data_IF_009947003430
#
_entry.id   IF_009947003430
#
_cell.length_a   1.000
_cell.length_b   1.000
_cell.length_c   1.000
_cell.angle_alpha   90.00
_cell.angle_beta   90.00
_cell.angle_gamma   90.00
#
_symmetry.space_group_name_H-M   'P 1'
#
loop_
_entity.id
_entity.type
_entity.pdbx_description
1 polymer ?
#
# COMPACT_ATOMS: atom_id res chain seq x y z
N UNK A 1 -28.30 -6.25 -22.05
CA UNK A 1 -26.84 -6.65 -22.11
C UNK A 1 -26.60 -6.30 -20.72
N UNK A 2 -25.90 -7.04 -19.91
CA UNK A 2 -25.09 -6.76 -18.28
C UNK A 2 -23.91 -6.29 -18.56
N UNK A 3 -23.48 -5.21 -18.04
CA UNK A 3 -22.21 -4.49 -17.95
C UNK A 3 -21.08 -5.73 -17.81
N UNK A 4 -20.36 -5.32 -18.91
CA UNK A 4 -18.88 -5.99 -18.24
C UNK A 4 -17.82 -5.51 -17.45
N UNK A 5 -17.99 -5.95 -16.53
CA UNK A 5 -17.13 -5.00 -15.23
C UNK A 5 -15.91 -5.69 -15.93
N UNK A 6 -14.97 -4.84 -15.65
CA UNK A 6 -12.81 -5.27 -15.74
C UNK A 6 -12.45 -5.25 -14.40
N UNK A 7 -11.94 -6.54 -13.92
CA UNK A 7 -11.47 -6.65 -13.31
C UNK A 7 -9.64 -5.78 -13.45
N UNK A 8 -9.05 -5.15 -12.62
CA UNK A 8 -7.97 -4.28 -12.73
C UNK A 8 -6.98 -5.21 -12.33
N UNK A 9 -7.25 -6.40 -11.08
CA UNK A 9 -5.71 -7.19 -11.13
C UNK A 9 -6.15 -8.66 -12.33
N UNK A 10 -7.21 -8.71 -12.59
CA UNK A 10 -7.00 -10.20 -13.58
C UNK A 10 -6.90 -9.29 -15.10
N UNK A 11 -7.18 -7.95 -15.37
CA UNK A 11 -7.47 -7.79 -16.74
C UNK A 11 -8.73 -7.94 -17.60
N UNK A 12 -9.27 -8.80 -16.86
CA UNK A 12 -10.09 -9.37 -18.01
C UNK A 12 -11.66 -8.77 -17.80
N UNK A 13 -12.23 -8.94 -18.61
CA UNK A 13 -13.54 -8.74 -18.58
C UNK A 13 -14.78 -9.59 -18.00
N UNK A 14 -15.49 -9.44 -17.05
CA UNK A 14 -16.35 -10.63 -16.79
C UNK A 14 -18.18 -9.55 -16.80
N UNK A 15 -18.62 -10.87 -17.11
CA UNK A 15 -20.46 -10.61 -17.60
C UNK A 15 -21.04 -11.19 -16.57
N UNK A 16 -20.70 -11.05 -15.54
CA UNK A 16 -21.67 -11.74 -14.60
C UNK A 16 -20.86 -11.87 -12.79
N UNK A 17 -21.49 -10.39 -12.03
CA UNK A 17 -21.68 -10.97 -10.74
C UNK A 17 -20.10 -11.04 -9.91
N UNK A 18 -19.70 -11.32 -8.51
CA UNK A 18 -18.80 -11.41 -8.07
C UNK A 18 -17.93 -12.17 -8.01
N UNK A 19 -18.37 -13.67 -8.98
CA UNK A 19 -17.97 -15.27 -8.07
C UNK A 19 -16.67 -14.84 -9.11
N UNK A 20 -16.33 -14.06 -9.67
CA UNK A 20 -14.80 -14.13 -10.33
C UNK A 20 -13.94 -14.07 -9.35
N UNK A 21 -13.95 -13.24 -8.37
CA UNK A 21 -13.07 -13.09 -7.16
C UNK A 21 -12.60 -14.14 -6.47
N UNK A 22 -13.36 -15.26 -6.56
CA UNK A 22 -12.96 -16.69 -5.95
C UNK A 22 -12.47 -17.85 -7.12
N UNK A 23 -12.00 -16.95 -8.44
CA UNK A 23 -11.89 -17.90 -9.30
C UNK A 23 -10.25 -18.10 -9.14
N UNK A 24 -9.02 -19.56 -9.03
CA UNK A 24 -7.92 -19.43 -8.56
C UNK A 24 -7.05 -18.16 -9.92
N UNK A 25 -7.50 -18.07 -10.68
CA UNK A 25 -6.85 -17.06 -11.71
C UNK A 25 -6.87 -15.71 -10.86
N UNK A 26 -7.99 -15.49 -10.15
CA UNK A 26 -7.84 -13.64 -9.84
C UNK A 26 -7.29 -13.74 -8.26
N UNK A 27 -7.31 -15.24 -7.65
CA UNK A 27 -6.32 -15.02 -6.22
C UNK A 27 -5.31 -15.48 -6.71
N UNK A 28 -4.68 -15.99 -7.07
CA UNK A 28 -3.14 -16.18 -7.83
C UNK A 28 -2.45 -14.67 -8.35
N UNK A 29 -3.32 -13.79 -9.44
CA UNK A 29 -3.15 -12.67 -9.31
C UNK A 29 -2.93 -11.61 -8.62
N UNK A 30 -3.72 -11.66 -6.98
CA UNK A 30 -3.68 -10.76 -6.43
C UNK A 30 -3.04 -11.14 -5.32
N UNK A 31 -2.15 -12.44 -5.16
CA UNK A 31 -1.16 -12.91 -4.69
C UNK A 31 0.13 -12.30 -5.11
N UNK A 32 0.21 -12.43 -6.41
CA UNK A 32 1.29 -11.82 -7.24
C UNK A 32 1.61 -10.48 -6.73
N UNK A 33 0.41 -9.70 -7.23
CA UNK A 33 0.40 -8.33 -6.65
C UNK A 33 1.02 -7.53 -5.00
N UNK A 34 -0.04 -8.84 -4.19
CA UNK A 34 0.51 -8.35 -2.65
C UNK A 34 1.59 -8.93 -2.75
N UNK A 35 2.52 -9.70 -3.21
CA UNK A 35 3.99 -10.15 -3.10
C UNK A 35 4.87 -9.05 -3.65
N UNK A 36 4.56 -8.24 -4.44
CA UNK A 36 4.92 -7.52 -5.12
C UNK A 36 5.23 -6.03 -4.15
N UNK A 37 4.60 -6.21 -3.34
CA UNK A 37 4.00 -4.80 -2.61
C UNK A 37 4.42 -4.73 -0.90
N UNK A 38 4.02 -6.42 -0.86
CA UNK A 38 5.20 -6.89 0.85
C UNK A 38 6.10 -6.23 0.91
N UNK A 39 7.14 -6.23 -0.12
CA UNK A 39 8.57 -6.20 0.32
C UNK A 39 9.15 -4.43 0.53
N UNK A 40 7.88 -3.48 -0.29
CA UNK A 40 7.72 -1.88 -0.03
C UNK A 40 7.14 -1.47 0.93
N UNK A 41 6.18 -2.26 1.62
CA UNK A 41 5.21 -1.85 3.13
C UNK A 41 6.58 -2.78 4.17
N UNK A 42 7.30 -3.64 3.80
CA UNK A 42 8.69 -4.25 5.25
C UNK A 42 9.55 -3.22 4.84
N UNK A 43 10.20 -2.38 3.92
CA UNK A 43 11.15 -1.68 3.56
C UNK A 43 10.43 -0.09 4.51
N UNK A 44 9.32 0.35 4.32
CA UNK A 44 8.93 1.39 4.80
C UNK A 44 8.87 1.01 6.67
N UNK A 45 8.15 -0.08 7.07
CA UNK A 45 8.19 -0.63 8.17
C UNK A 45 9.23 -0.52 8.65
N UNK A 46 10.71 -0.88 8.39
CA UNK A 46 11.90 -1.16 8.67
C UNK A 46 12.76 0.44 8.59
N UNK A 47 12.38 1.00 7.83
CA UNK A 47 13.06 2.65 7.72
C UNK A 47 12.14 3.65 8.95
N UNK A 48 11.11 2.94 9.62
CA UNK A 48 10.53 3.79 10.67
C UNK A 48 11.58 3.20 11.87
N UNK A 49 11.65 1.95 12.09
CA UNK A 49 12.43 1.32 12.73
C UNK A 49 13.84 1.72 13.43
N UNK A 50 14.55 2.14 11.95
CA UNK A 50 15.85 2.49 11.78
C UNK A 50 15.86 3.99 11.85
N UNK A 51 14.69 4.71 11.30
CA UNK A 51 14.50 6.35 11.73
C UNK A 51 15.40 6.91 10.96
N UNK A 52 15.39 6.23 9.32
CA UNK A 52 16.32 6.68 8.32
C UNK A 52 16.06 7.95 8.13
N UNK A 53 16.56 8.99 8.34
CA UNK A 53 16.57 10.19 7.58
C UNK A 53 17.82 10.85 6.77
N UNK A 54 18.04 10.91 5.63
CA UNK A 54 18.92 11.68 4.69
C UNK A 54 18.72 12.85 4.81
N UNK A 55 20.09 13.80 3.88
CA UNK A 55 20.05 14.64 3.44
C UNK A 55 18.89 15.11 2.02
N UNK A 56 18.24 15.93 1.83
CA UNK A 56 17.12 16.06 0.92
C UNK A 56 18.68 16.12 -0.16
N UNK A 57 17.84 14.88 -1.40
CA UNK A 57 18.12 15.08 -2.50
C UNK A 57 16.98 15.11 -4.00
N UNK A 58 17.19 15.30 -4.90
CA UNK A 58 15.68 15.71 -5.95
C UNK A 58 15.41 13.97 -5.99
N UNK A 59 16.76 12.93 -6.13
CA UNK A 59 16.12 11.59 -6.14
C UNK A 59 15.02 10.83 -5.64
N UNK A 60 14.91 11.88 -4.25
CA UNK A 60 14.02 11.31 -3.31
C UNK A 60 12.53 11.50 -3.24
N UNK A 61 11.94 12.35 -4.09
CA UNK A 61 10.97 12.63 -5.02
C UNK A 61 10.24 11.80 -5.97
N UNK A 62 10.51 10.72 -5.55
CA UNK A 62 10.27 9.47 -6.25
C UNK A 62 8.76 8.69 -5.70
N UNK A 63 7.47 8.82 -6.66
CA UNK A 63 6.18 8.18 -5.90
C UNK A 63 6.39 6.85 -6.36
N UNK A 64 5.41 5.85 -5.74
CA UNK A 64 5.12 4.34 -5.43
C UNK A 64 3.21 4.49 -5.90
N UNK A 65 3.32 3.64 -6.13
CA UNK A 65 2.01 3.21 -6.45
C UNK A 65 1.28 2.25 -5.67
N UNK A 66 0.07 2.83 -4.54
CA UNK A 66 -0.46 1.84 -3.65
C UNK A 66 -1.80 1.11 -4.83
N UNK A 67 -1.54 -0.08 -4.74
CA UNK A 67 -2.61 -1.17 -4.64
C UNK A 67 -3.73 -1.41 -4.44
N UNK A 68 -3.71 -1.03 -2.36
CA UNK A 68 -5.01 -1.01 -2.15
C UNK A 68 -5.64 0.17 -2.29
N UNK A 69 -4.81 1.17 -2.64
CA UNK A 69 -6.04 2.50 -2.45
C UNK A 69 -6.29 2.86 -3.96
N UNK A 70 -5.22 2.35 -4.91
CA UNK A 70 -5.52 2.80 -6.74
C UNK A 70 -4.68 4.16 -6.77
N UNK A 71 -3.97 4.29 -5.85
CA UNK A 71 -3.81 5.69 -5.82
C UNK A 71 -1.61 5.92 -6.00
N UNK A 72 -1.05 7.36 -6.41
CA UNK A 72 0.14 7.14 -6.74
C UNK A 72 0.29 8.01 -5.18
N UNK A 73 1.45 7.82 -4.37
CA UNK A 73 1.70 7.75 -2.98
C UNK A 73 3.30 8.46 -3.43
N UNK A 74 3.52 9.55 -2.16
CA UNK A 74 5.23 9.19 -2.47
C UNK A 74 5.74 9.00 -1.15
N UNK A 75 7.02 7.96 -1.94
CA UNK A 75 7.85 6.93 -1.35
C UNK A 75 8.49 8.02 -0.16
N UNK A 76 8.96 8.90 0.02
CA UNK A 76 10.09 9.71 0.99
C UNK A 76 8.84 11.24 1.23
N UNK A 77 9.67 11.38 2.64
CA UNK A 77 8.70 12.91 3.16
C UNK A 77 9.99 13.84 2.77
N UNK A 78 10.23 14.90 2.35
CA UNK A 78 11.28 15.82 2.26
C UNK A 78 10.33 16.66 3.24
N UNK A 79 11.43 17.14 4.15
CA UNK A 79 10.76 18.26 5.04
C UNK A 79 12.47 19.49 5.53
N UNK A 80 11.94 20.83 4.31
CA UNK A 80 13.63 21.41 4.33
C UNK A 80 14.85 20.29 3.53
N UNK A 81 15.58 20.51 4.40
CA UNK A 81 17.33 20.01 3.97
C UNK A 81 17.40 18.46 4.14
N UNK A 82 16.03 18.02 4.64
CA UNK A 82 16.63 16.61 5.20
C UNK A 82 14.84 15.97 4.27
N UNK A 83 15.32 14.43 4.46
CA UNK A 83 14.12 13.70 4.05
C UNK A 83 14.15 12.19 4.30
N UNK A 84 12.94 11.88 5.11
CA UNK A 84 12.91 10.64 5.78
C UNK A 84 12.34 9.39 4.67
N UNK A 85 13.51 9.04 4.20
CA UNK A 85 13.24 7.68 3.34
C UNK A 85 11.89 6.64 4.07
N UNK A 86 10.99 6.15 2.75
CA UNK A 86 9.91 6.08 2.80
C UNK A 86 9.04 6.41 3.76
N UNK A 87 9.39 7.56 4.34
CA UNK A 87 8.34 8.18 4.95
C UNK A 87 7.11 8.63 5.07
N UNK A 88 6.57 9.09 3.46
CA UNK A 88 5.68 9.41 2.59
C UNK A 88 4.70 8.36 2.48
N UNK A 89 5.55 7.18 1.90
CA UNK A 89 4.62 5.45 1.89
C UNK A 89 4.14 5.60 3.61
N UNK A 90 5.00 5.65 4.41
CA UNK A 90 4.60 5.18 5.74
C UNK A 90 3.31 6.20 6.32
N UNK A 91 3.02 7.43 6.06
CA UNK A 91 2.24 8.24 6.19
C UNK A 91 1.10 7.78 5.94
N UNK A 92 1.37 7.78 4.30
CA UNK A 92 -0.34 6.86 4.35
C UNK A 92 -0.65 5.28 4.12
N UNK A 93 0.59 4.85 4.93
CA UNK A 93 0.01 3.55 5.47
C UNK A 93 -0.57 3.64 6.72
N UNK A 94 -0.28 4.35 7.59
CA UNK A 94 -0.70 5.37 8.29
C UNK A 94 -2.00 5.59 8.82
N UNK A 95 -2.62 6.04 7.60
CA UNK A 95 -3.69 7.01 7.33
C UNK A 95 -4.93 6.32 7.31
N UNK A 96 -5.90 6.74 8.29
CA UNK A 96 -7.35 5.94 8.83
C UNK A 96 -7.78 5.87 7.05
N UNK A 97 -7.66 6.61 6.01
CA UNK A 97 -8.18 6.53 4.33
C UNK A 97 -7.37 4.89 3.87
N UNK A 98 -6.05 4.84 4.33
CA UNK A 98 -5.87 3.93 3.48
C UNK A 98 -6.14 2.12 4.40
N UNK A 99 -6.06 2.27 5.53
CA UNK A 99 -7.33 1.37 6.39
C UNK A 99 -8.52 1.26 5.35
N UNK A 100 -8.81 2.06 5.61
CA UNK A 100 -9.96 1.95 5.16
C UNK A 100 -10.56 0.97 3.89
N UNK A 101 -9.72 1.74 2.49
CA UNK A 101 -9.28 1.35 1.61
C UNK A 101 -8.88 0.00 1.15
N UNK A 102 -7.88 -0.46 1.91
CA UNK A 102 -7.23 -1.88 1.91
C UNK A 102 -8.45 -2.75 2.44
N UNK A 103 -9.59 -2.56 3.83
CA UNK A 103 -10.56 -3.07 4.37
C UNK A 103 -11.29 -3.45 2.60
N UNK A 104 -11.82 -2.46 2.49
CA UNK A 104 -12.93 -2.24 1.02
C UNK A 104 -12.26 -3.55 0.17
N UNK A 105 -10.49 -3.28 -0.30
CA UNK A 105 -10.12 -4.00 -1.27
C UNK A 105 -10.16 -5.69 -0.56
N UNK A 106 -9.68 -5.79 0.46
CA UNK A 106 -9.56 -6.90 1.33
C UNK A 106 -10.84 -8.00 0.77
N UNK A 107 -12.07 -7.17 0.94
CA UNK A 107 -13.32 -7.52 1.07
C UNK A 107 -13.88 -7.59 -0.11
N UNK A 108 -13.61 -6.66 -1.12
CA UNK A 108 -14.01 -7.14 -2.46
C UNK A 108 -13.02 -8.02 -3.25
N UNK A 109 -11.78 -8.39 -3.06
CA UNK A 109 -11.69 -9.39 -3.63
C UNK A 109 -11.12 -10.86 -3.23
N UNK A 110 -11.60 -11.12 -1.84
CA UNK A 110 -11.44 -11.49 -0.48
C UNK A 110 -10.59 -12.30 -0.96
N UNK A 111 -9.51 -11.07 -0.68
CA UNK A 111 -8.13 -11.27 -0.36
C UNK A 111 -7.64 -12.36 1.11
N UNK A 112 -6.55 -13.01 1.13
CA UNK A 112 -5.92 -13.72 2.30
C UNK A 112 -6.16 -12.75 3.62
N UNK A 113 -7.09 -13.00 4.87
CA UNK A 113 -7.00 -11.86 5.71
C UNK A 113 -5.64 -12.23 7.00
N UNK A 114 -5.04 -13.29 6.80
CA UNK A 114 -3.59 -13.33 7.33
C UNK A 114 -2.87 -12.25 6.74
N UNK A 115 -2.48 -12.07 5.60
CA UNK A 115 -1.79 -11.04 4.68
C UNK A 115 -2.28 -9.58 5.53
N UNK A 116 -3.19 -9.42 5.90
CA UNK A 116 -3.84 -7.79 5.82
C UNK A 116 -3.42 -7.20 6.60
N UNK A 117 -2.90 -7.98 8.07
CA UNK A 117 -2.12 -7.35 8.98
C UNK A 117 -1.12 -6.45 8.66
N UNK A 118 0.17 -6.93 7.53
CA UNK A 118 0.96 -7.25 7.13
C UNK A 118 1.21 -5.64 6.79
N UNK A 119 -0.13 -5.13 5.40
CA UNK A 119 -0.34 -4.43 4.99
C UNK A 119 -0.79 -3.25 5.34
N UNK A 120 -1.47 -3.13 7.37
CA UNK A 120 -1.40 -1.92 7.82
C UNK A 120 -0.35 -1.77 8.56
N UNK A 121 -0.30 -0.36 8.84
CA UNK A 121 0.80 0.24 9.65
C UNK A 121 -0.73 1.04 10.75
N UNK A 122 -0.08 0.99 11.89
CA UNK A 122 -0.87 1.50 13.03
C UNK A 122 -0.08 3.09 12.89
N UNK A 123 -1.49 3.98 12.97
CA UNK A 123 -0.39 5.18 13.21
C UNK A 123 0.18 5.56 14.44
N UNK A 124 0.06 4.59 15.80
CA UNK A 124 1.21 5.02 16.75
C UNK A 124 2.31 4.21 16.83
N UNK A 125 2.99 3.44 15.68
CA UNK A 125 3.75 2.76 15.12
C UNK A 125 4.70 3.75 14.39
N UNK A 126 4.01 4.28 13.78
CA UNK A 126 4.49 5.54 12.79
C UNK A 126 4.39 6.62 13.60
N UNK A 127 4.13 7.56 14.85
CA UNK A 127 4.36 8.29 15.54
C UNK A 127 5.77 8.01 17.15
N UNK A 128 5.79 6.48 17.18
CA UNK A 128 7.44 6.57 17.51
C UNK A 128 8.34 6.16 17.28
N UNK A 129 8.41 6.00 15.73
CA UNK A 129 9.55 6.11 15.27
C UNK A 129 10.48 7.20 14.34
N UNK A 130 9.50 8.08 14.22
CA UNK A 130 10.07 9.47 13.80
C UNK A 130 10.92 10.25 15.27
N UNK A 131 12.09 10.16 15.05
CA UNK A 131 12.56 11.45 15.62
C UNK A 131 12.46 12.73 15.87
N UNK A 132 11.73 12.84 14.97
CA UNK A 132 11.39 14.40 14.42
C UNK A 132 9.74 14.48 15.21
N UNK A 133 9.75 14.99 16.73
CA UNK A 133 9.08 15.73 17.44
C UNK A 133 9.92 16.57 18.07
N UNK A 134 9.05 18.01 17.86
CA UNK A 134 9.88 19.09 18.54
C UNK A 134 9.97 18.99 20.20
#
# INVERSE_FOLDING_TARGET
MAPALRCPLCRQSFFSGRGHVYSRKHQRQLRTALERLLPQVEAARKAIRTAQVERYSPEHDQCCWCLCCGCEVQKHLSHGNMTVLHGGLLEHLASPDHRKATNKFWWENKADVLLKEKFLVSQHDYTRGLPIRK
#
